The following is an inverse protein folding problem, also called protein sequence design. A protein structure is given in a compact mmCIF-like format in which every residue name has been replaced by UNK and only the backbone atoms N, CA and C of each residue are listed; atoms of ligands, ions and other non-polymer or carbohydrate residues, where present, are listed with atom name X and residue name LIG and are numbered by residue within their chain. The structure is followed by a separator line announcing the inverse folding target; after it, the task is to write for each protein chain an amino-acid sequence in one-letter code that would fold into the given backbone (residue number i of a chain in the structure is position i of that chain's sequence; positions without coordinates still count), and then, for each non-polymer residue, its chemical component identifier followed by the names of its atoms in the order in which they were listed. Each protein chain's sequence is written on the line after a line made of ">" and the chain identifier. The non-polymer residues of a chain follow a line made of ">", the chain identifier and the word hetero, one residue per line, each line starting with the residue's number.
data_IF_766715003269
#
_entry.id   IF_766715003269
#
_cell.length_a   1.000
_cell.length_b   1.000
_cell.length_c   1.000
_cell.angle_alpha   90.00
_cell.angle_beta   90.00
_cell.angle_gamma   90.00
#
_symmetry.space_group_name_H-M   'P 1'
#
loop_
_entity.id
_entity.type
_entity.pdbx_description
1 polymer ?
#
# COMPACT_ATOMS: atom_id res chain seq x y z
N UNK A 1 -23.77 -3.27 -30.52
CA UNK A 1 -23.03 -4.15 -30.77
C UNK A 1 -22.24 -4.84 -29.03
N UNK A 2 -22.68 -5.55 -28.98
CA UNK A 2 -21.79 -6.15 -27.70
C UNK A 2 -20.67 -6.98 -28.00
N UNK A 3 -19.16 -6.62 -27.84
CA UNK A 3 -18.01 -7.05 -28.40
C UNK A 3 -18.36 -8.17 -27.47
N UNK A 4 -18.61 -9.35 -28.37
CA UNK A 4 -18.06 -10.73 -27.84
C UNK A 4 -16.56 -10.99 -27.17
N UNK A 5 -16.26 -10.94 -26.08
CA UNK A 5 -15.24 -10.77 -25.48
C UNK A 5 -14.75 -12.45 -25.37
N UNK A 6 -13.36 -12.49 -25.70
CA UNK A 6 -13.02 -14.34 -25.35
C UNK A 6 -12.86 -14.85 -24.57
N UNK A 7 -13.27 -15.64 -23.45
CA UNK A 7 -12.80 -16.00 -22.53
C UNK A 7 -11.20 -15.81 -22.30
N UNK A 8 -10.46 -16.21 -23.34
CA UNK A 8 -9.15 -15.79 -22.66
C UNK A 8 -8.52 -14.45 -22.40
N UNK A 9 -8.78 -13.70 -23.09
CA UNK A 9 -8.98 -12.00 -22.96
C UNK A 9 -9.20 -11.90 -21.44
N UNK A 10 -9.95 -12.77 -20.86
CA UNK A 10 -9.59 -12.64 -19.16
C UNK A 10 -8.63 -12.67 -18.35
N UNK A 11 -7.65 -13.75 -18.93
CA UNK A 11 -6.68 -14.84 -17.87
C UNK A 11 -5.92 -13.67 -17.89
N UNK A 12 -4.95 -13.37 -16.76
CA UNK A 12 -3.94 -12.61 -16.15
C UNK A 12 -4.64 -10.92 -16.41
N UNK A 13 -5.84 -11.11 -16.49
CA UNK A 13 -5.99 -9.39 -16.60
C UNK A 13 -6.88 -8.88 -14.91
N UNK A 14 -6.99 -9.94 -14.65
CA UNK A 14 -7.82 -9.51 -12.85
C UNK A 14 -9.49 -9.15 -13.80
N UNK A 15 -10.63 -9.59 -13.07
CA UNK A 15 -11.90 -9.14 -13.11
C UNK A 15 -12.83 -8.76 -11.86
N UNK A 16 -12.91 -7.82 -11.78
CA UNK A 16 -13.63 -6.87 -10.68
C UNK A 16 -15.25 -5.92 -11.22
N UNK A 17 -15.66 -6.78 -10.15
CA UNK A 17 -17.16 -5.38 -10.35
C UNK A 17 -17.14 -4.72 -9.27
N UNK A 18 -18.38 -3.60 -9.50
CA UNK A 18 -18.22 -1.88 -9.14
C UNK A 18 -18.46 -2.78 -7.52
N UNK A 19 -19.24 -3.58 -7.05
CA UNK A 19 -19.48 -3.51 -5.40
C UNK A 19 -17.82 -4.56 -5.37
N UNK A 20 -16.82 -5.46 -5.89
CA UNK A 20 -15.48 -5.26 -5.14
C UNK A 20 -14.85 -4.57 -5.73
N UNK A 21 -14.69 -3.81 -6.58
CA UNK A 21 -13.85 -2.35 -6.31
C UNK A 21 -13.61 -1.70 -5.52
N UNK A 22 -15.44 -1.32 -4.98
CA UNK A 22 -15.38 -0.30 -4.20
C UNK A 22 -15.22 -0.92 -2.72
N UNK A 23 -15.47 -2.46 -2.39
CA UNK A 23 -14.72 -3.05 -1.25
C UNK A 23 -13.49 -2.67 -0.75
N UNK A 24 -12.72 -3.33 -1.45
CA UNK A 24 -11.20 -2.86 -1.94
C UNK A 24 -10.49 -1.32 -1.71
N UNK A 25 -11.13 -0.08 -2.65
CA UNK A 25 -11.27 0.66 -2.36
C UNK A 25 -11.71 1.67 -0.88
N UNK A 26 -12.57 0.85 -0.69
CA UNK A 26 -13.11 1.88 0.62
C UNK A 26 -13.87 2.69 0.45
N UNK A 27 -14.60 2.36 -0.60
CA UNK A 27 -15.88 3.58 -1.49
C UNK A 27 -17.01 2.75 -1.70
N UNK A 28 -18.10 3.51 -1.93
CA UNK A 28 -19.52 3.54 -2.58
C UNK A 28 -19.47 2.32 -4.33
N UNK A 29 -19.91 1.54 -4.21
CA UNK A 29 -20.14 1.01 -5.42
C UNK A 29 -20.76 2.01 -6.37
N UNK A 30 -21.70 3.12 -5.84
CA UNK A 30 -22.43 3.84 -7.00
C UNK A 30 -21.27 5.10 -7.28
N UNK A 31 -20.52 5.58 -6.11
CA UNK A 31 -19.33 6.09 -6.61
C UNK A 31 -18.41 5.57 -8.03
N UNK A 32 -17.73 4.53 -7.49
CA UNK A 32 -17.42 3.67 -8.98
C UNK A 32 -17.64 3.60 -10.16
N UNK A 33 -19.37 3.73 -10.19
CA UNK A 33 -20.09 3.37 -11.21
C UNK A 33 -20.47 4.97 -11.85
N UNK A 34 -20.68 5.89 -10.78
CA UNK A 34 -20.54 7.58 -11.30
C UNK A 34 -19.35 8.08 -11.93
N UNK A 35 -18.24 7.33 -11.62
CA UNK A 35 -16.74 7.83 -12.39
C UNK A 35 -16.35 7.06 -13.66
N UNK A 36 -16.81 6.01 -13.73
CA UNK A 36 -17.01 5.14 -15.23
C UNK A 36 -18.22 4.94 -16.13
N UNK A 37 -19.35 5.03 -15.56
CA UNK A 37 -20.46 5.32 -16.77
C UNK A 37 -21.11 6.64 -16.73
N UNK A 38 -20.48 7.55 -15.74
CA UNK A 38 -20.79 8.64 -15.85
C UNK A 38 -22.01 8.79 -14.99
N UNK A 39 -22.68 10.23 -14.71
CA UNK A 39 -24.02 10.56 -14.42
C UNK A 39 -24.98 12.14 -14.75
N UNK A 40 -26.31 12.49 -14.63
CA UNK A 40 -26.83 13.10 -15.13
C UNK A 40 -27.54 13.21 -13.60
N UNK A 41 -27.29 14.77 -13.01
CA UNK A 41 -28.05 15.67 -12.19
C UNK A 41 -28.60 16.34 -12.42
N UNK A 42 -29.85 17.09 -11.89
CA UNK A 42 -30.75 18.54 -12.30
C UNK A 42 -29.98 19.51 -11.51
N UNK A 43 -29.85 20.72 -11.46
CA UNK A 43 -29.47 21.89 -10.47
C UNK A 43 -30.00 23.26 -11.35
N UNK A 44 -30.88 23.90 -9.87
CA UNK A 44 -31.81 25.18 -10.84
C UNK A 44 -32.92 24.82 -12.64
N UNK A 45 -33.70 23.42 -12.53
CA UNK A 45 -34.19 23.37 -13.76
C UNK A 45 -33.23 22.53 -14.94
N UNK A 46 -31.75 22.71 -14.64
CA UNK A 46 -31.10 22.46 -15.97
C UNK A 46 -30.39 20.96 -15.35
N UNK A 47 -30.27 20.03 -16.58
CA UNK A 47 -29.98 18.95 -16.41
C UNK A 47 -28.45 18.79 -16.90
N UNK A 48 -27.85 18.72 -15.72
CA UNK A 48 -25.85 18.44 -16.31
C UNK A 48 -25.45 16.99 -16.65
N UNK A 49 -25.55 16.74 -17.20
CA UNK A 49 -24.20 15.31 -17.33
C UNK A 49 -23.00 15.39 -17.24
N UNK A 50 -22.49 14.85 -16.92
CA UNK A 50 -21.36 14.63 -16.42
C UNK A 50 -20.79 12.91 -16.98
N UNK A 51 -20.10 12.73 -18.25
CA UNK A 51 -19.16 12.28 -18.80
C UNK A 51 -18.38 10.89 -17.82
N UNK A 52 -18.18 9.87 -17.77
CA UNK A 52 -17.24 8.92 -17.59
C UNK A 52 -15.60 9.49 -17.37
N UNK A 53 -15.13 8.90 -16.48
CA UNK A 53 -13.74 9.56 -16.49
C UNK A 53 -12.52 8.47 -17.60
N UNK A 54 -12.88 7.68 -18.02
CA UNK A 54 -12.80 6.70 -19.10
C UNK A 54 -13.78 5.66 -19.28
N UNK A 55 -13.29 4.79 -20.48
CA UNK A 55 -14.07 3.61 -20.64
C UNK A 55 -12.96 2.43 -19.89
N UNK A 56 -13.86 1.62 -19.20
CA UNK A 56 -13.17 0.48 -18.55
C UNK A 56 -13.17 -0.71 -19.71
N UNK A 57 -11.88 -1.42 -19.40
CA UNK A 57 -11.50 -2.40 -20.60
C UNK A 57 -12.65 -3.22 -21.10
N UNK A 58 -13.68 -3.91 -20.09
CA UNK A 58 -14.50 -5.09 -20.56
C UNK A 58 -15.33 -4.28 -20.66
N UNK A 59 -15.95 -3.19 -20.00
CA UNK A 59 -17.26 -2.24 -19.98
C UNK A 59 -18.26 -3.14 -19.46
N UNK A 60 -19.64 -3.76 -19.92
CA UNK A 60 -20.59 -4.34 -19.40
C UNK A 60 -20.53 -5.93 -19.59
N UNK A 61 -20.13 -6.55 -18.83
CA UNK A 61 -20.50 -8.18 -18.97
C UNK A 61 -21.76 -8.60 -18.37
N UNK A 62 -23.14 -9.60 -18.76
CA UNK A 62 -24.08 -9.44 -18.43
C UNK A 62 -24.59 -8.06 -17.65
N UNK A 63 -24.96 -7.26 -18.19
CA UNK A 63 -25.30 -5.92 -17.57
C UNK A 63 -24.76 -5.33 -16.50
N UNK A 64 -23.54 -5.93 -16.04
CA UNK A 64 -22.83 -5.37 -15.39
C UNK A 64 -21.35 -4.51 -15.56
N UNK A 65 -21.43 -3.80 -14.43
CA UNK A 65 -19.33 -2.76 -15.04
C UNK A 65 -18.63 -3.75 -14.19
N UNK A 66 -17.80 -4.18 -15.45
CA UNK A 66 -16.73 -4.87 -15.63
C UNK A 66 -15.25 -4.80 -15.79
N UNK A 67 -14.33 -4.91 -14.51
CA UNK A 67 -13.24 -3.71 -14.69
C UNK A 67 -12.10 -4.75 -14.80
N UNK A 68 -11.22 -4.18 -15.06
CA UNK A 68 -9.50 -5.01 -14.83
C UNK A 68 -9.22 -4.30 -13.83
N UNK A 69 -8.32 -5.22 -13.56
CA UNK A 69 -6.72 -4.82 -12.36
C UNK A 69 -6.37 -3.43 -13.09
N UNK A 70 -6.18 -2.97 -14.13
CA UNK A 70 -5.42 -1.52 -14.61
C UNK A 70 -6.46 -0.49 -14.20
N UNK A 71 -7.95 -0.86 -14.48
CA UNK A 71 -9.03 0.39 -13.88
C UNK A 71 -9.31 0.33 -12.65
N UNK A 72 -8.83 -1.03 -11.99
CA UNK A 72 -8.55 -0.92 -10.33
C UNK A 72 -7.72 -0.03 -9.78
N UNK A 73 -6.26 0.06 -10.55
CA UNK A 73 -5.18 1.05 -9.64
C UNK A 73 -5.43 2.03 -10.54
N UNK A 74 -6.46 2.52 -11.65
CA UNK A 74 -6.87 4.25 -11.89
C UNK A 74 -7.52 4.77 -11.23
N UNK A 75 -8.60 3.79 -10.72
CA UNK A 75 -9.90 3.89 -9.71
C UNK A 75 -8.73 4.64 -8.27
N UNK A 76 -7.76 4.04 -7.79
CA UNK A 76 -7.36 4.14 -6.98
C UNK A 76 -6.95 5.29 -6.92
N UNK A 77 -5.58 6.07 -7.85
CA UNK A 77 -5.42 6.83 -8.09
C UNK A 77 -6.96 8.48 -7.57
N UNK A 78 -7.72 8.22 -8.53
CA UNK A 78 -8.80 8.82 -8.53
C UNK A 78 -8.96 8.81 -7.37
N UNK A 79 -9.32 7.67 -6.67
CA UNK A 79 -9.72 8.38 -4.92
C UNK A 79 -9.46 8.86 -4.46
N UNK A 80 -7.94 8.44 -4.29
CA UNK A 80 -6.83 9.32 -3.19
C UNK A 80 -7.18 10.85 -3.88
N UNK A 81 -6.97 11.45 -4.98
CA UNK A 81 -7.21 12.45 -5.63
C UNK A 81 -8.31 13.20 -5.06
N UNK A 82 -9.47 12.85 -4.82
CA UNK A 82 -10.51 12.99 -4.24
C UNK A 82 -10.60 13.08 -2.94
N UNK A 83 -10.20 12.62 -2.73
CA UNK A 83 -9.64 12.39 -0.62
C UNK A 83 -8.81 13.50 -0.69
N UNK A 84 -8.56 14.33 -1.12
CA UNK A 84 -7.31 15.68 -1.03
C UNK A 84 -8.30 17.21 -0.90
N UNK A 85 -9.33 16.34 -1.79
CA UNK A 85 -10.77 17.89 -2.04
C UNK A 85 -10.26 18.47 -4.03
N UNK A 86 -9.83 17.41 -5.03
CA UNK A 86 -9.73 17.96 -6.08
C UNK A 86 -11.16 17.52 -6.61
N UNK A 87 -11.64 18.57 -7.09
CA UNK A 87 -12.70 18.78 -8.67
C UNK A 87 -12.89 16.96 -9.20
N UNK A 88 -13.65 16.45 -9.41
CA UNK A 88 -13.80 15.84 -10.68
C UNK A 88 -12.81 16.17 -12.19
N UNK A 89 -13.32 17.61 -12.43
CA UNK A 89 -12.67 18.17 -13.34
C UNK A 89 -11.39 18.28 -13.71
N UNK A 90 -10.77 18.45 -12.31
CA UNK A 90 -9.61 18.64 -12.13
C UNK A 90 -8.78 17.29 -12.40
N UNK A 91 -9.53 16.05 -11.52
CA UNK A 91 -8.59 14.80 -11.54
C UNK A 91 -9.20 14.72 -12.97
N UNK A 92 -10.09 15.02 -14.23
CA UNK A 92 -9.86 14.34 -15.68
C UNK A 92 -8.85 14.88 -16.26
N UNK A 93 -8.83 16.17 -16.25
CA UNK A 93 -7.45 16.75 -16.33
C UNK A 93 -6.22 16.49 -16.30
N UNK A 94 -6.02 16.28 -14.78
CA UNK A 94 -5.05 15.03 -14.57
C UNK A 94 -4.69 13.75 -15.48
N UNK A 95 -6.00 12.89 -15.61
CA UNK A 95 -5.95 11.64 -16.28
C UNK A 95 -5.28 12.00 -17.59
N UNK A 96 -6.07 12.95 -18.34
CA UNK A 96 -5.85 13.71 -19.50
C UNK A 96 -4.08 13.57 -19.55
N UNK A 97 -3.48 15.06 -18.54
CA UNK A 97 -2.64 14.82 -19.09
C UNK A 97 -1.08 13.93 -18.67
N UNK A 98 -1.56 12.78 -17.83
CA UNK A 98 -1.16 12.02 -17.69
C UNK A 98 -1.17 11.13 -18.73
N UNK A 99 -1.91 10.72 -19.46
CA UNK A 99 -1.94 10.42 -20.96
C UNK A 99 -1.54 11.31 -21.47
N UNK A 100 -1.04 11.98 -21.93
CA UNK A 100 -0.59 12.66 -22.73
C UNK A 100 0.69 12.17 -22.32
N UNK A 101 1.35 12.77 -21.54
CA UNK A 101 2.94 12.38 -20.70
C UNK A 101 3.36 11.01 -21.29
N UNK A 102 2.49 9.69 -21.04
CA UNK A 102 3.03 8.77 -21.27
C UNK A 102 2.34 7.59 -22.28
N UNK A 103 1.89 8.37 -23.22
CA UNK A 103 1.04 8.01 -24.18
C UNK A 103 0.06 6.60 -24.07
N UNK A 104 -0.32 6.41 -23.25
CA UNK A 104 -1.32 5.33 -22.59
C UNK A 104 -2.57 5.76 -22.33
N UNK A 105 -3.57 4.83 -22.18
CA UNK A 105 -4.80 5.21 -21.71
C UNK A 105 -4.89 4.99 -20.38
N UNK A 106 -4.86 4.27 -19.86
CA UNK A 106 -4.39 4.27 -18.17
C UNK A 106 -3.05 4.49 -18.03
N UNK A 107 -2.74 5.47 -17.66
CA UNK A 107 -1.67 6.17 -17.32
C UNK A 107 -1.08 5.82 -15.67
N UNK A 108 -1.81 5.63 -14.77
CA UNK A 108 -1.03 5.41 -13.37
C UNK A 108 -1.27 3.94 -12.90
N UNK A 109 -1.26 2.84 -14.10
CA UNK A 109 -0.93 1.72 -14.28
C UNK A 109 -0.37 1.14 -14.65
N UNK A 110 1.02 2.62 -15.09
CA UNK A 110 1.58 1.94 -16.28
C UNK A 110 3.57 2.49 -15.46
N UNK A 111 4.20 1.46 -15.10
CA UNK A 111 5.80 1.57 -14.66
C UNK A 111 6.18 2.92 -14.94
N UNK A 112 5.78 3.61 -16.29
CA UNK A 112 6.77 4.40 -17.21
C UNK A 112 6.09 5.88 -16.38
N UNK A 113 4.90 6.00 -16.16
CA UNK A 113 4.27 7.06 -15.14
C UNK A 113 5.21 7.53 -13.66
N UNK A 114 5.53 6.14 -13.01
CA UNK A 114 6.46 6.51 -12.03
C UNK A 114 8.24 7.16 -12.17
N UNK A 115 8.56 6.44 -13.67
CA UNK A 115 9.82 6.96 -13.93
C UNK A 115 9.85 8.24 -14.14
N UNK A 116 10.04 8.68 -16.00
CA UNK A 116 10.29 9.86 -16.12
C UNK A 116 8.67 10.40 -16.40
N UNK A 117 7.64 9.96 -16.78
CA UNK A 117 5.86 10.24 -16.96
C UNK A 117 6.03 11.08 -15.62
N UNK A 118 6.53 10.67 -14.38
CA UNK A 118 6.07 12.28 -12.92
C UNK A 118 6.21 13.38 -13.27
N UNK A 119 7.75 13.43 -13.65
CA UNK A 119 8.44 14.68 -14.42
C UNK A 119 7.69 15.09 -14.97
N UNK A 120 7.38 14.81 -16.09
CA UNK A 120 6.91 15.46 -17.38
C UNK A 120 5.40 15.65 -16.63
N UNK A 121 5.08 15.22 -16.11
CA UNK A 121 3.41 15.11 -15.89
C UNK A 121 3.60 16.46 -14.56
N UNK A 122 4.62 16.80 -13.67
CA UNK A 122 4.15 17.75 -13.07
C UNK A 122 5.26 19.21 -13.53
N UNK A 123 5.83 19.09 -14.63
CA UNK A 123 5.86 20.16 -15.25
C UNK A 123 5.23 20.66 -16.35
N UNK A 124 4.40 19.72 -17.05
CA UNK A 124 3.18 20.47 -17.63
C UNK A 124 1.84 20.78 -16.57
N UNK A 125 1.84 20.81 -15.58
CA UNK A 125 0.86 21.51 -14.24
C UNK A 125 1.39 22.53 -14.23
N UNK A 126 2.76 22.67 -13.94
CA UNK A 126 3.72 24.12 -14.15
C UNK A 126 3.09 25.07 -15.04
N UNK A 127 3.61 24.43 -16.32
CA UNK A 127 3.08 25.59 -17.51
C UNK A 127 1.63 25.42 -18.45
N UNK A 128 0.86 25.15 -17.38
CA UNK A 128 -0.49 24.77 -18.04
C UNK A 128 -1.47 26.42 -17.65
N UNK A 129 -2.24 26.58 -18.78
CA UNK A 129 -3.03 27.92 -18.14
C UNK A 129 -4.25 27.35 -18.26
N UNK A 130 -5.05 25.87 -18.40
CA UNK A 130 -5.93 25.28 -17.88
C UNK A 130 -6.52 25.86 -16.76
N UNK A 131 -7.73 26.40 -16.35
CA UNK A 131 -7.91 26.06 -15.11
C UNK A 131 -8.41 25.72 -13.99
N UNK A 132 -8.14 24.11 -14.72
CA UNK A 132 -8.51 23.10 -13.66
C UNK A 132 -7.16 22.50 -13.51
N UNK A 133 -6.24 22.69 -14.18
CA UNK A 133 -5.01 22.58 -13.83
C UNK A 133 -4.09 22.99 -13.03
N UNK A 134 -4.37 24.39 -13.00
CA UNK A 134 -4.53 25.23 -11.85
C UNK A 134 -4.45 25.20 -10.43
N UNK A 135 -5.21 24.54 -10.19
CA UNK A 135 -6.52 24.71 -9.15
C UNK A 135 -5.46 23.45 -8.58
N UNK A 136 -4.77 22.09 -9.52
CA UNK A 136 -3.70 21.50 -9.37
C UNK A 136 -2.48 22.19 -8.80
N UNK A 137 -2.03 23.25 -9.59
CA UNK A 137 -0.58 23.61 -8.94
C UNK A 137 -0.85 24.40 -8.01
N UNK A 138 -1.88 24.45 -7.33
CA UNK A 138 -2.07 25.25 -5.83
C UNK A 138 -1.72 24.27 -5.07
N UNK A 139 -2.09 22.72 -5.16
CA UNK A 139 -1.91 21.87 -4.51
C UNK A 139 -1.01 20.77 -4.96
N UNK A 140 0.16 21.77 -5.22
CA UNK A 140 0.98 20.19 -6.11
C UNK A 140 1.67 19.51 -4.88
N UNK A 141 1.90 20.19 -3.83
CA UNK A 141 3.15 19.42 -2.85
C UNK A 141 1.71 18.17 -1.82
N UNK A 142 0.66 18.10 -1.93
CA UNK A 142 -0.24 17.02 -1.96
C UNK A 142 -0.28 16.35 -2.69
N UNK A 143 -0.58 16.84 -4.09
CA UNK A 143 -0.78 15.45 -5.19
C UNK A 143 0.67 15.42 -5.73
N UNK A 144 1.41 15.41 -5.31
CA UNK A 144 3.20 14.77 -5.11
C UNK A 144 3.06 13.69 -3.91
N UNK A 145 2.42 14.02 -2.61
CA UNK A 145 2.69 13.25 -1.73
C UNK A 145 1.75 12.17 -1.90
N UNK A 146 0.69 12.26 -2.94
CA UNK A 146 -0.60 11.02 -3.32
C UNK A 146 0.18 10.48 -3.90
N UNK A 147 0.31 10.74 -5.30
CA UNK A 147 1.01 9.78 -6.41
C UNK A 147 2.32 8.79 -5.43
N UNK A 148 3.43 9.37 -4.64
CA UNK A 148 4.35 8.77 -4.14
C UNK A 148 3.73 7.70 -3.09
N UNK A 149 2.92 8.14 -2.46
CA UNK A 149 2.35 7.16 -1.55
C UNK A 149 1.25 5.92 -1.92
N UNK A 150 0.88 6.22 -2.98
CA UNK A 150 -0.42 5.59 -4.09
C UNK A 150 0.83 4.50 -4.40
N UNK A 151 2.24 4.74 -5.17
CA UNK A 151 2.95 3.67 -5.55
C UNK A 151 3.29 3.22 -4.67
N UNK A 152 3.58 3.37 -3.48
CA UNK A 152 4.41 2.51 -2.31
C UNK A 152 4.20 1.58 -2.23
N UNK A 153 2.97 1.00 -2.30
CA UNK A 153 2.57 -0.68 -2.45
C UNK A 153 2.12 -1.76 -3.72
N UNK A 154 2.34 -0.44 -4.44
CA UNK A 154 3.00 -1.26 -5.79
C UNK A 154 3.87 -1.86 -6.39
N UNK A 155 3.88 -3.20 -6.30
CA UNK A 155 5.23 -3.90 -7.20
C UNK A 155 5.01 -3.76 -8.49
N UNK A 156 6.03 -3.03 -9.47
CA UNK A 156 6.37 -2.57 -10.98
C UNK A 156 7.57 -3.29 -11.28
N UNK A 157 7.56 -3.76 -12.35
CA UNK A 157 8.25 -4.35 -12.84
C UNK A 157 8.76 -3.88 -14.85
N UNK A 158 9.63 -3.56 -15.22
CA UNK A 158 10.20 -3.30 -16.19
C UNK A 158 8.97 -1.66 -16.83
N UNK A 159 8.12 -2.02 -17.11
CA UNK A 159 6.73 -0.66 -16.97
C UNK A 159 5.61 -1.10 -16.57
N UNK A 160 5.19 -1.94 -16.14
CA UNK A 160 4.00 -2.64 -15.64
C UNK A 160 3.75 -2.78 -14.55
N UNK A 161 2.47 -2.20 -13.65
CA UNK A 161 2.15 -2.45 -12.10
C UNK A 161 1.59 -4.08 -12.21
N UNK A 162 2.54 -4.92 -11.77
CA UNK A 162 1.93 -6.73 -11.75
C UNK A 162 1.40 -6.13 -10.63
N UNK A 163 1.62 -6.04 -9.10
CA UNK A 163 0.35 -6.59 -8.06
C UNK A 163 0.53 -5.25 -7.22
N UNK A 164 -0.58 -5.39 -6.25
CA UNK A 164 -1.28 -4.27 -5.50
C UNK A 164 -0.74 -5.10 -3.85
N UNK A 165 -0.26 -4.54 -3.38
CA UNK A 165 0.04 -4.78 -1.49
C UNK A 165 -1.31 -4.40 -1.00
N UNK A 166 -2.37 -4.36 -0.80
CA UNK A 166 -3.49 -3.90 -0.04
C UNK A 166 -3.04 -3.21 1.66
N UNK A 167 -2.73 -4.32 2.09
CA UNK A 167 -2.51 -4.08 3.18
C UNK A 167 -1.15 -3.28 4.12
N UNK A 168 -1.42 -2.32 3.84
CA UNK A 168 -0.19 -1.19 4.34
C UNK A 168 0.91 -1.33 3.59
N UNK A 169 0.83 -2.10 2.01
CA UNK A 169 2.00 -2.39 1.64
C UNK A 169 2.86 -3.27 2.12
N UNK A 170 2.29 -4.40 2.88
CA UNK A 170 2.89 -5.74 3.50
C UNK A 170 2.78 -6.75 2.16
N UNK A 171 4.05 -7.42 2.05
CA UNK A 171 3.82 -8.73 1.12
C UNK A 171 2.95 -9.69 1.44
N UNK A 172 1.86 -10.03 2.99
CA UNK A 172 1.72 -10.57 3.21
C UNK A 172 0.18 -11.20 2.83
N UNK A 173 -0.48 -9.79 1.89
CA UNK A 173 -1.46 -9.97 1.30
C UNK A 173 -1.44 -9.44 -0.22
N UNK A 174 -1.81 -10.01 -1.68
CA UNK A 174 -1.83 -9.29 -2.68
C UNK A 174 -2.71 -9.67 -3.26
N UNK A 175 -2.95 -8.30 -4.68
CA UNK A 175 -4.46 -8.36 -5.52
C UNK A 175 -3.33 -8.19 -6.97
N UNK A 176 -3.34 -9.65 -7.10
CA UNK A 176 -2.49 -10.07 -8.39
C UNK A 176 -3.43 -10.16 -9.90
N UNK A 177 -3.19 -9.97 -10.77
CA UNK A 177 -4.28 -10.29 -12.02
C UNK A 177 -3.92 -11.40 -12.10
N UNK A 178 -2.95 -12.30 -11.93
CA UNK A 178 -2.72 -13.41 -12.92
C UNK A 178 -2.99 -14.89 -11.44
N UNK A 179 -3.26 -14.48 -10.67
CA UNK A 179 -3.74 -15.28 -9.51
C UNK A 179 -5.29 -14.37 -8.63
N UNK A 180 -6.22 -15.98 -8.88
CA UNK A 180 -7.23 -15.73 -8.43
C UNK A 180 -7.81 -15.02 -8.61
N UNK A 181 -7.74 -14.70 -10.23
CA UNK A 181 -8.62 -13.90 -11.12
C UNK A 181 -8.39 -11.78 -10.59
N UNK A 182 -7.63 -11.95 -9.42
CA UNK A 182 -7.27 -10.11 -9.21
C UNK A 182 -7.51 -10.39 -7.29
N UNK A 183 -8.37 -11.15 -7.04
CA UNK A 183 -8.56 -11.83 -5.63
C UNK A 183 -7.58 -11.28 -4.78
N UNK A 184 -7.96 -10.49 -3.48
CA UNK A 184 -7.18 -10.41 -2.58
C UNK A 184 -6.88 -11.91 -1.85
N UNK A 185 -5.84 -12.57 -1.93
CA UNK A 185 -5.38 -13.43 -1.36
C UNK A 185 -4.00 -13.49 -0.44
N UNK A 186 -3.70 -14.21 0.13
CA UNK A 186 -2.81 -14.73 1.01
C UNK A 186 -1.57 -14.74 0.32
N UNK A 187 -0.52 -14.59 0.20
CA UNK A 187 0.19 -13.92 -1.00
C UNK A 187 1.25 -14.89 -0.69
N UNK A 188 1.49 -15.93 -0.15
CA UNK A 188 2.85 -17.21 -0.36
C UNK A 188 2.05 -18.57 -0.54
N UNK A 189 0.29 -18.27 -0.15
CA UNK A 189 -0.68 -19.50 -0.28
C UNK A 189 -1.71 -19.23 -1.10
N UNK A 190 -1.95 -18.56 -1.86
CA UNK A 190 -3.15 -18.29 -3.05
C UNK A 190 -4.29 -18.36 -2.32
N UNK A 191 -4.24 -18.33 -1.03
CA UNK A 191 -5.63 -18.70 -0.75
C UNK A 191 -6.16 -17.18 -0.49
N UNK A 192 -7.94 -17.29 -0.64
CA UNK A 192 -8.54 -15.97 -1.11
C UNK A 192 -8.66 -15.08 0.49
N UNK A 193 -8.57 -14.28 0.60
CA UNK A 193 -8.57 -13.66 2.24
C UNK A 193 -10.48 -13.60 2.86
N UNK A 194 -11.43 -13.52 1.61
CA UNK A 194 -12.64 -13.88 2.05
C UNK A 194 -12.99 -15.18 2.61
N UNK A 195 -11.86 -16.08 1.76
CA UNK A 195 -12.20 -17.67 1.92
C UNK A 195 -11.69 -18.18 3.64
N UNK A 196 -10.81 -17.74 3.81
CA UNK A 196 -9.83 -17.65 5.56
C UNK A 196 -10.80 -17.08 6.10
N UNK A 197 -11.34 -15.70 6.20
CA UNK A 197 -12.60 -14.89 7.04
C UNK A 197 -13.63 -15.80 7.36
N UNK A 198 -14.04 -16.18 6.00
CA UNK A 198 -15.36 -17.02 6.28
C UNK A 198 -15.14 -18.38 7.32
N UNK A 199 -14.12 -18.82 6.76
CA UNK A 199 -13.85 -20.53 7.30
C UNK A 199 -13.23 -20.32 9.14
N UNK A 200 -12.60 -18.72 8.94
CA UNK A 200 -12.58 -18.58 10.44
C UNK A 200 -13.84 -18.40 11.71
N UNK A 201 -14.70 -17.39 10.77
CA UNK A 201 -16.32 -17.69 11.40
C UNK A 201 -17.04 -19.01 11.58
N UNK A 202 -17.23 -19.92 10.64
CA UNK A 202 -17.25 -20.72 10.64
C UNK A 202 -16.93 -21.81 11.77
N UNK A 203 -15.62 -22.31 11.98
CA UNK A 203 -14.59 -23.02 12.73
C UNK A 203 -14.78 -22.21 13.96
N UNK A 204 -14.34 -21.22 14.58
CA UNK A 204 -14.29 -19.86 15.68
C UNK A 204 -12.52 -20.43 16.11
N UNK A 205 -12.31 -20.69 15.31
CA UNK A 205 -10.36 -20.77 15.71
C UNK A 205 -9.78 -20.59 14.40
N UNK A 206 -8.86 -19.16 14.13
CA UNK A 206 -7.81 -19.22 13.58
C UNK A 206 -6.67 -20.20 13.03
N UNK A 207 -6.57 -20.69 14.75
CA UNK A 207 -5.35 -21.79 14.80
C UNK A 207 -5.88 -23.15 13.51
N UNK A 208 -7.45 -23.38 13.90
CA UNK A 208 -7.57 -24.35 12.97
C UNK A 208 -7.94 -23.80 11.86
N UNK A 209 -8.11 -22.96 11.08
CA UNK A 209 -8.20 -22.69 9.91
C UNK A 209 -6.87 -22.26 9.40
N UNK A 210 -6.04 -21.58 9.59
CA UNK A 210 -4.71 -21.89 9.64
C UNK A 210 -4.33 -23.10 9.17
N UNK A 211 -4.27 -24.53 10.29
CA UNK A 211 -3.50 -25.73 9.68
C UNK A 211 -4.96 -26.70 8.53
N UNK A 212 -6.14 -25.84 8.68
CA UNK A 212 -6.81 -26.49 7.14
C UNK A 212 -6.48 -25.93 6.11
N UNK A 213 -6.07 -24.56 6.15
CA UNK A 213 -5.82 -24.07 4.48
C UNK A 213 -4.52 -24.51 4.45
N UNK A 214 -3.36 -24.63 5.45
CA UNK A 214 -1.82 -24.53 5.26
C UNK A 214 -1.21 -23.02 5.23
N UNK A 215 -2.15 -21.95 5.78
CA UNK A 215 -1.47 -20.92 5.63
C UNK A 215 -0.57 -20.84 6.92
N UNK A 216 0.24 -20.41 7.23
CA UNK A 216 1.60 -19.72 8.29
C UNK A 216 0.59 -18.72 9.10
N UNK A 217 0.48 -18.73 10.07
CA UNK A 217 0.65 -17.49 10.23
C UNK A 217 1.30 -16.11 10.43
N UNK A 218 2.26 -16.34 9.79
CA UNK A 218 3.21 -15.01 9.55
C UNK A 218 3.79 -14.22 10.31
N UNK A 219 4.17 -14.68 11.50
CA UNK A 219 4.17 -14.00 13.09
C UNK A 219 4.65 -12.57 12.61
N UNK A 220 5.95 -12.70 12.21
CA UNK A 220 6.58 -11.50 11.79
C UNK A 220 7.11 -11.50 10.33
N UNK A 221 7.56 -10.35 9.98
CA UNK A 221 7.87 -9.82 8.56
C UNK A 221 9.04 -8.99 9.18
N UNK A 222 10.27 -8.70 8.54
CA UNK A 222 11.42 -8.14 8.77
C UNK A 222 11.99 -7.05 8.01
N UNK A 223 12.00 -5.73 7.78
CA UNK A 223 12.51 -4.64 6.41
C UNK A 223 13.44 -4.06 7.48
N UNK A 224 14.41 -4.09 6.65
CA UNK A 224 16.15 -3.45 6.61
C UNK A 224 15.37 -1.69 6.31
N UNK A 225 15.82 -0.80 7.34
CA UNK A 225 15.88 0.35 7.36
C UNK A 225 16.42 1.17 6.28
N UNK A 226 17.50 0.93 5.76
CA UNK A 226 18.14 1.27 4.16
C UNK A 226 16.68 0.80 3.05
N UNK A 227 16.35 -0.10 3.07
CA UNK A 227 15.74 -0.78 1.58
C UNK A 227 14.50 -0.19 1.56
N UNK A 228 13.79 0.09 3.17
CA UNK A 228 12.39 0.88 3.56
C UNK A 228 12.29 2.92 3.17
N UNK A 229 13.64 3.11 3.62
CA UNK A 229 13.39 4.62 3.22
C UNK A 229 14.89 5.24 2.29
N UNK A 230 15.62 4.57 2.43
CA UNK A 230 16.93 4.67 1.03
C UNK A 230 18.28 5.43 2.05
N UNK A 231 18.73 5.40 1.42
CA UNK A 231 20.35 5.84 2.34
C UNK A 231 19.97 7.54 2.21
N UNK A 232 20.46 7.39 3.70
CA UNK A 232 20.51 8.70 4.15
C UNK A 232 19.59 9.39 5.29
N UNK A 233 18.65 8.82 5.26
CA UNK A 233 17.39 8.48 6.41
C UNK A 233 17.76 9.13 7.66
N UNK A 234 17.73 10.07 8.48
CA UNK A 234 17.62 10.42 10.02
C UNK A 234 16.94 9.71 10.85
N UNK A 235 17.84 9.18 12.20
CA UNK A 235 16.98 8.58 12.49
C UNK A 235 15.55 9.02 13.98
N UNK A 236 15.46 10.36 13.83
CA UNK A 236 14.18 11.34 14.03
C UNK A 236 13.13 10.66 12.85
N UNK A 237 13.31 10.60 11.74
CA UNK A 237 12.75 10.99 10.90
C UNK A 237 11.76 9.57 10.87
N UNK A 238 13.13 8.39 10.29
CA UNK A 238 11.99 7.03 10.21
C UNK A 238 11.61 6.72 11.27
N UNK A 239 11.65 7.43 13.06
CA UNK A 239 11.24 6.67 14.13
C UNK A 239 10.03 7.53 13.91
N UNK A 240 9.66 8.48 13.66
CA UNK A 240 8.45 9.34 13.24
C UNK A 240 7.43 8.38 12.38
N UNK A 241 7.99 8.13 11.12
CA UNK A 241 7.27 7.42 9.98
C UNK A 241 6.86 6.04 10.60
N UNK A 242 7.65 5.40 11.31
CA UNK A 242 7.35 4.13 11.77
C UNK A 242 6.30 3.96 13.03
N UNK A 243 6.05 5.23 13.53
CA UNK A 243 5.28 5.63 14.61
C UNK A 243 4.22 5.43 14.55
N UNK A 244 3.47 6.36 12.96
CA UNK A 244 2.84 6.48 12.78
C UNK A 244 1.79 5.03 12.09
N UNK A 245 2.41 3.92 12.47
CA UNK A 245 2.27 2.58 11.27
C UNK A 245 2.04 1.88 12.99
N UNK A 246 2.31 2.18 14.25
CA UNK A 246 2.54 1.91 15.52
C UNK A 246 2.36 -0.08 15.52
N UNK A 247 3.02 -0.43 14.57
CA UNK A 247 3.07 -2.14 14.69
C UNK A 247 4.55 -2.56 14.51
N UNK A 248 5.70 -1.52 15.12
CA UNK A 248 6.87 -1.82 14.57
C UNK A 248 7.68 -2.18 15.87
N UNK A 249 8.51 -3.39 15.68
CA UNK A 249 9.44 -3.51 16.48
C UNK A 249 10.84 -3.21 16.03
N UNK A 250 11.92 -2.16 16.61
CA UNK A 250 13.12 -2.29 16.10
C UNK A 250 13.92 -3.24 16.56
N UNK A 251 14.91 -3.90 15.72
CA UNK A 251 15.79 -4.33 16.12
C UNK A 251 17.45 -3.59 15.63
N UNK A 252 18.13 -3.53 16.55
CA UNK A 252 19.50 -2.70 16.38
C UNK A 252 20.56 -3.09 16.96
N UNK A 253 21.82 -2.70 16.08
CA UNK A 253 23.40 -2.88 16.89
C UNK A 253 23.64 -1.58 16.56
N UNK A 254 23.33 -0.83 16.44
CA UNK A 254 23.49 0.86 17.08
C UNK A 254 22.48 1.16 18.11
N UNK A 255 23.93 1.37 19.29
CA UNK A 255 23.49 2.09 20.57
C UNK A 255 23.36 3.48 20.42
N UNK A 256 23.73 4.03 19.85
CA UNK A 256 23.01 5.87 19.72
C UNK A 256 21.92 6.13 19.89
N UNK A 257 21.05 5.35 19.33
CA UNK A 257 19.47 5.65 19.51
C UNK A 257 19.09 5.78 21.47
N UNK A 258 19.76 5.15 21.81
CA UNK A 258 20.05 4.55 23.25
C UNK A 258 20.52 6.34 24.14
N UNK A 259 21.14 6.69 23.50
CA UNK A 259 22.57 7.50 24.49
C UNK A 259 22.40 9.12 23.90
N UNK A 260 21.92 9.52 22.13
CA UNK A 260 21.60 10.54 21.94
C UNK A 260 20.16 10.73 22.29
N UNK A 261 20.01 12.31 23.00
CA UNK A 261 18.97 13.09 23.40
C UNK A 261 18.07 13.06 22.72
N UNK A 262 18.35 13.56 21.49
CA UNK A 262 16.93 13.87 20.44
C UNK A 262 16.61 12.55 20.09
N UNK A 263 17.13 11.23 20.03
CA UNK A 263 16.51 10.05 19.07
C UNK A 263 15.61 9.85 20.36
N UNK A 264 16.91 9.89 21.87
CA UNK A 264 15.67 8.97 22.83
C UNK A 264 14.37 9.51 22.95
N UNK A 265 14.72 10.88 23.22
CA UNK A 265 13.51 11.47 23.08
C UNK A 265 12.29 11.33 22.08
N UNK A 266 12.73 11.23 20.97
CA UNK A 266 11.49 11.00 19.56
C UNK A 266 11.40 9.34 19.86
N UNK A 267 12.17 8.74 20.45
CA UNK A 267 11.91 7.15 20.36
C UNK A 267 10.95 6.69 21.66
N UNK A 268 10.94 7.90 22.47
CA UNK A 268 9.98 7.58 23.86
C UNK A 268 8.82 8.28 23.90
N UNK A 269 8.60 8.75 22.72
CA UNK A 269 7.38 9.71 22.11
C UNK A 269 6.74 8.41 20.99
N UNK A 270 6.95 7.68 20.74
CA UNK A 270 6.96 6.76 19.63
C UNK A 270 6.01 5.65 20.32
N UNK A 271 5.85 4.93 19.09
CA UNK A 271 4.41 3.58 19.37
C UNK A 271 5.62 2.69 19.20
N UNK A 272 6.93 2.39 19.19
CA UNK A 272 8.16 1.83 19.36
C UNK A 272 8.01 0.52 20.29
N UNK A 273 8.34 -0.30 20.00
CA UNK A 273 9.53 -1.17 21.01
C UNK A 273 11.35 -1.37 20.17
N UNK A 274 12.02 -1.11 20.83
CA UNK A 274 13.70 -1.70 20.96
C UNK A 274 13.94 -2.49 20.91
N UNK A 275 14.60 -3.33 20.71
CA UNK A 275 15.85 -4.31 20.85
C UNK A 275 17.31 -4.15 20.32
N UNK A 276 18.24 -3.83 21.44
CA UNK A 276 19.69 -3.51 20.87
C UNK A 276 20.62 -4.09 21.62
N UNK A 277 21.09 -4.42 20.59
CA UNK A 277 22.76 -5.64 21.24
C UNK A 277 23.59 -4.60 22.16
N UNK A 278 24.15 -5.48 23.48
CA UNK A 278 24.95 -5.36 24.41
C UNK A 278 26.51 -5.11 23.58
N UNK A 279 27.30 -3.87 24.08
CA UNK A 279 27.98 -3.81 23.48
C UNK A 279 29.50 -4.86 22.92
N UNK A 280 29.25 -6.14 23.66
CA UNK A 280 29.93 -7.22 23.43
C UNK A 280 29.70 -7.65 22.24
N UNK A 281 27.82 -7.82 22.11
CA UNK A 281 27.40 -8.51 20.88
C UNK A 281 27.11 -8.19 19.55
N UNK A 282 27.28 -6.30 19.71
CA UNK A 282 27.69 -5.22 18.54
C UNK A 282 28.75 -5.63 17.72
N UNK A 283 30.00 -6.35 18.89
CA UNK A 283 31.42 -6.66 18.16
C UNK A 283 31.50 -7.93 17.56
N UNK A 284 30.58 -8.72 18.07
CA UNK A 284 30.54 -9.95 17.76
C UNK A 284 30.07 -10.67 16.01
N UNK A 285 30.84 -12.10 15.82
CA UNK A 285 30.39 -12.09 14.18
C UNK A 285 28.73 -12.28 14.06
N UNK A 286 28.84 -11.84 12.83
CA UNK A 286 27.66 -12.07 12.50
C UNK A 286 26.51 -13.31 12.72
N UNK A 287 27.42 -14.82 12.60
CA UNK A 287 26.85 -15.84 13.26
C UNK A 287 26.69 -15.62 14.33
N UNK A 288 27.38 -15.36 15.71
CA UNK A 288 27.33 -15.03 17.03
C UNK A 288 26.04 -14.18 17.41
N UNK A 289 25.74 -13.33 16.41
CA UNK A 289 24.50 -11.90 16.65
C UNK A 289 23.28 -13.04 15.97
N UNK A 290 23.63 -13.49 14.49
CA UNK A 290 22.29 -14.52 14.10
C UNK A 290 22.11 -15.61 15.22
N UNK A 291 23.16 -16.28 15.77
CA UNK A 291 22.73 -17.61 16.87
C UNK A 291 21.68 -16.72 17.77
N UNK A 292 22.47 -15.89 19.04
CA UNK A 292 22.07 -15.26 19.70
C UNK A 292 20.33 -14.64 19.72
N UNK A 293 20.27 -13.98 17.95
CA UNK A 293 18.74 -13.83 17.91
C UNK A 293 17.96 -14.97 17.98
N UNK A 294 17.92 -16.03 17.21
CA UNK A 294 16.97 -17.34 17.04
C UNK A 294 16.98 -17.38 18.59
N UNK A 295 17.96 -17.52 19.18
CA UNK A 295 17.76 -17.96 20.45
C UNK A 295 16.75 -17.00 21.89
N UNK A 296 17.07 -16.08 21.65
CA UNK A 296 16.37 -14.77 22.40
C UNK A 296 15.24 -14.05 21.72
N UNK A 297 14.44 -14.86 20.47
CA UNK A 297 13.69 -14.59 19.42
C UNK A 297 12.16 -15.06 20.16
N UNK A 298 11.79 -15.90 21.21
CA UNK A 298 10.58 -16.12 21.85
C UNK A 298 10.32 -15.30 23.17
N UNK A 299 11.49 -14.67 23.67
CA UNK A 299 11.45 -13.46 24.62
C UNK A 299 11.50 -12.73 24.30
N UNK A 300 12.39 -12.14 22.95
CA UNK A 300 11.52 -10.74 22.64
C UNK A 300 10.17 -10.87 22.20
N UNK A 301 9.84 -11.82 21.72
CA UNK A 301 8.13 -11.99 21.32
C UNK A 301 7.23 -11.92 22.54
N UNK A 302 7.34 -12.35 22.91
CA UNK A 302 7.09 -12.33 24.54
C UNK A 302 6.81 -10.87 25.44
N UNK A 303 7.93 -10.44 25.39
CA UNK A 303 8.62 -8.97 25.42
C UNK A 303 7.80 -7.89 25.05
N UNK A 304 7.27 -7.96 23.46
CA UNK A 304 6.52 -6.94 22.88
C UNK A 304 4.86 -7.28 23.72
N UNK A 305 4.63 -8.13 23.66
CA UNK A 305 3.12 -8.14 24.27
C UNK A 305 2.63 -7.40 25.94
N UNK A 306 3.98 -7.76 26.56
CA UNK A 306 4.10 -7.15 27.86
C UNK A 306 4.29 -6.06 28.29
N UNK A 307 4.89 -4.80 26.92
CA UNK A 307 5.47 -3.66 27.69
C UNK A 307 5.31 -2.69 26.75
N UNK A 308 4.53 -1.42 27.66
CA UNK A 308 5.08 0.38 27.29
C UNK A 308 5.54 0.42 25.99
N UNK A 309 4.64 0.80 25.06
CA UNK A 309 5.27 1.57 23.66
C UNK A 309 6.38 2.52 24.24
N UNK A 310 7.47 2.73 22.96
CA UNK A 310 8.36 3.64 23.71
C UNK A 310 9.53 3.21 24.44
N UNK A 311 9.82 1.53 24.64
CA UNK A 311 10.26 0.93 25.72
C UNK A 311 11.54 0.46 24.88
N UNK A 312 12.52 0.68 25.38
CA UNK A 312 14.10 -0.12 24.97
C UNK A 312 14.51 -1.42 25.82
N UNK A 313 15.18 -2.48 25.21
CA UNK A 313 15.35 -3.85 25.97
C UNK A 313 17.30 -3.15 25.38
N UNK A 314 17.90 -4.08 25.93
CA UNK A 314 19.54 -4.24 25.90
C UNK A 314 19.12 -6.09 25.92
N UNK A 315 19.50 -6.83 24.37
CA UNK A 315 20.23 -8.17 23.85
C UNK A 315 21.38 -8.53 24.80
N UNK A 316 21.13 -9.27 25.67
CA UNK A 316 22.85 -9.69 26.32
C UNK A 316 23.59 -11.04 25.67
N UNK A 317 24.43 -11.08 25.89
CA UNK A 317 25.40 -12.01 24.62
C UNK A 317 24.88 -13.22 25.80
N UNK A 318 24.44 -13.76 26.79
CA UNK A 318 24.13 -14.96 27.02
C UNK A 318 22.84 -14.93 28.19
N UNK A 319 22.13 -15.68 28.70
CA UNK A 319 21.27 -16.32 29.17
C UNK A 319 19.62 -15.10 28.56
N UNK A 320 18.59 -15.07 28.91
CA UNK A 320 17.68 -15.08 28.50
C UNK A 320 16.78 -13.86 28.91
N UNK A 321 17.39 -12.76 29.60
CA UNK A 321 16.49 -12.04 30.24
C UNK A 321 16.87 -10.10 29.47
N UNK A 322 16.00 -10.08 29.02
CA UNK A 322 16.19 -8.56 28.08
C UNK A 322 16.22 -7.32 29.68
N UNK A 323 17.29 -6.39 29.09
CA UNK A 323 17.62 -5.44 30.29
C UNK A 323 16.83 -4.03 29.74
N UNK A 324 15.94 -3.78 30.42
CA UNK A 324 15.51 -1.98 30.06
C UNK A 324 16.50 -1.16 29.93
N UNK A 325 16.70 -0.18 28.52
CA UNK A 325 17.90 0.59 28.52
C UNK A 325 16.72 2.62 28.53
#
# INVERSE_FOLDING_TARGET
>A
MTKQVRPHEFVGQGLYTAPEAARLLKTSPATVRRWLEGHAYSRGGQTRVIDPLWRPRFGRIDDQLSLSFRDLIELRFVKAFVEQGLSLQAVRACLNLAKDCVREEQPFSTGRFRTDGKTIFLEGIAGSDDPALIDLRKNQYAFKSVIERTFKDLDIEADEVLRWRPFHGKGSIVVDPERSFGQPIAAAFGVPTEVLADAVRAEGSVARVAALYEVDRGQHEVDHILLKFGRGVKDVDWIRELSADGNWTVLSADRRISKNKAEQTAFRSSRLIAFIFAPALQKATLLKKMERLMVIWPTIEAQIELVQRGSMFEIPVKGDRLRPL
#
